data_IF_087836943800
#
_entry.id   IF_087836943800
#
_cell.length_a   1.000
_cell.length_b   1.000
_cell.length_c   1.000
_cell.angle_alpha   90.00
_cell.angle_beta   90.00
_cell.angle_gamma   90.00
#
_symmetry.space_group_name_H-M   'P 1'
#
loop_
_entity.id
_entity.type
_entity.pdbx_description
1 polymer ?
#
# COMPACT_ATOMS: atom_id res chain seq x y z
N UNK A 1 -16.41 -2.53 -16.27
CA UNK A 1 -15.29 -3.24 -15.40
C UNK A 1 -14.20 -2.12 -15.51
N UNK A 2 -13.74 -1.60 -16.32
CA UNK A 2 -12.51 -0.65 -16.37
C UNK A 2 -12.39 0.55 -15.64
N UNK A 3 -13.78 1.13 -15.74
CA UNK A 3 -13.85 2.45 -14.47
C UNK A 3 -14.29 1.81 -13.16
N UNK A 4 -14.06 0.93 -13.14
CA UNK A 4 -14.51 0.51 -11.61
C UNK A 4 -12.22 0.16 -11.32
N UNK A 5 -11.75 -0.44 -12.14
CA UNK A 5 -10.29 -0.48 -12.05
C UNK A 5 -9.81 0.81 -11.50
N UNK A 6 -10.00 1.90 -12.72
CA UNK A 6 -9.22 2.97 -12.45
C UNK A 6 -9.57 3.64 -11.27
N UNK A 7 -11.29 3.93 -10.73
CA UNK A 7 -11.26 4.29 -9.83
C UNK A 7 -10.55 3.59 -8.27
N UNK A 8 -10.64 2.17 -8.13
CA UNK A 8 -9.63 1.43 -7.57
C UNK A 8 -8.38 2.21 -7.06
N UNK A 9 -7.60 2.56 -8.60
CA UNK A 9 -5.89 2.60 -8.52
C UNK A 9 -5.83 4.18 -8.35
N UNK A 10 -7.09 5.16 -8.61
CA UNK A 10 -7.04 6.83 -7.76
C UNK A 10 -7.13 6.81 -6.19
N UNK A 11 -8.03 6.15 -5.92
CA UNK A 11 -8.25 5.82 -4.43
C UNK A 11 -6.90 5.11 -3.76
N UNK A 12 -5.92 4.42 -4.28
CA UNK A 12 -4.79 3.89 -3.80
C UNK A 12 -3.94 5.45 -3.84
N UNK A 13 -3.79 5.87 -4.94
CA UNK A 13 -2.92 7.15 -5.19
C UNK A 13 -3.42 8.03 -3.52
N UNK A 14 -4.32 8.35 -3.54
CA UNK A 14 -4.83 8.87 -2.24
C UNK A 14 -4.40 8.03 -1.25
N UNK A 15 -4.65 6.88 -1.02
CA UNK A 15 -4.09 6.82 0.37
C UNK A 15 -2.85 6.19 0.24
N UNK A 16 -2.09 5.62 -0.81
CA UNK A 16 -0.18 6.60 -0.40
C UNK A 16 0.19 7.84 -0.33
N UNK A 17 -0.48 8.47 -0.83
CA UNK A 17 0.06 9.81 -0.34
C UNK A 17 -0.50 10.63 0.64
N UNK A 18 -1.73 10.31 1.49
CA UNK A 18 -2.21 10.59 2.97
C UNK A 18 -2.27 10.07 3.81
N UNK A 19 -2.33 8.79 3.85
CA UNK A 19 -2.50 7.72 4.67
C UNK A 19 -1.04 7.89 6.07
N UNK A 20 -1.21 8.01 7.00
CA UNK A 20 -0.36 8.89 7.94
C UNK A 20 1.01 8.07 7.98
N UNK A 21 0.89 6.78 7.87
CA UNK A 21 1.66 5.88 7.32
C UNK A 21 2.46 5.78 6.53
N UNK A 22 2.06 6.40 5.09
CA UNK A 22 2.89 6.38 3.91
C UNK A 22 3.01 7.18 3.58
N UNK A 23 2.32 8.82 4.20
CA UNK A 23 2.88 10.22 3.81
C UNK A 23 3.81 10.82 4.10
N UNK A 24 4.51 9.82 5.21
CA UNK A 24 6.04 10.66 5.32
C UNK A 24 7.36 9.80 4.56
N UNK A 25 6.69 9.09 4.15
CA UNK A 25 7.28 8.05 2.98
C UNK A 25 7.56 8.53 1.88
N UNK A 26 6.10 8.89 0.91
CA UNK A 26 6.16 8.59 -0.76
C UNK A 26 5.82 10.53 -0.58
N UNK A 27 6.69 10.96 -1.65
CA UNK A 27 6.32 12.39 -2.07
C UNK A 27 5.53 12.38 -3.30
N UNK A 28 5.24 11.29 -3.96
CA UNK A 28 4.11 10.75 -5.42
C UNK A 28 4.08 9.70 -5.91
N UNK A 29 3.00 9.25 -6.24
CA UNK A 29 2.65 8.35 -6.50
C UNK A 29 1.61 8.62 -7.97
N UNK A 30 2.72 7.84 -9.06
CA UNK A 30 2.71 7.52 -10.51
C UNK A 30 1.17 6.20 -11.08
N UNK A 31 1.01 6.60 -12.04
CA UNK A 31 0.44 5.43 -12.56
C UNK A 31 2.22 4.70 -13.52
N UNK A 32 1.72 3.24 -13.51
CA UNK A 32 3.07 2.89 -14.27
C UNK A 32 3.13 3.80 -15.56
N UNK A 33 2.23 3.75 -16.50
CA UNK A 33 2.75 4.62 -17.71
C UNK A 33 3.12 5.92 -17.81
N UNK A 34 3.32 6.70 -16.62
CA UNK A 34 3.74 7.87 -16.39
C UNK A 34 4.65 7.83 -15.36
N UNK A 35 4.98 6.99 -14.83
CA UNK A 35 6.31 6.81 -14.06
C UNK A 35 7.42 5.90 -15.48
N UNK A 36 7.16 5.37 -16.57
CA UNK A 36 8.28 5.01 -17.36
C UNK A 36 7.84 6.44 -18.09
N UNK A 37 7.60 7.24 -18.57
CA UNK A 37 7.32 8.47 -18.99
C UNK A 37 8.47 9.54 -18.57
N UNK A 38 8.63 9.22 -16.92
CA UNK A 38 9.49 10.16 -16.41
C UNK A 38 10.47 9.67 -16.00
N UNK A 39 10.44 8.52 -15.86
CA UNK A 39 11.98 7.82 -15.30
C UNK A 39 12.70 6.79 -16.15
N UNK A 40 12.09 6.47 -17.24
CA UNK A 40 12.28 5.46 -17.99
C UNK A 40 13.48 5.35 -18.91
N UNK A 41 13.88 6.41 -19.38
CA UNK A 41 14.99 6.43 -20.00
C UNK A 41 16.64 6.63 -19.04
N UNK A 42 15.94 7.38 -18.19
CA UNK A 42 17.28 7.39 -16.87
C UNK A 42 17.84 5.64 -16.12
N UNK A 43 16.74 4.84 -16.00
CA UNK A 43 16.22 3.77 -15.85
C UNK A 43 16.83 2.35 -16.72
N UNK A 44 16.94 3.18 -18.33
CA UNK A 44 17.05 2.30 -19.17
C UNK A 44 16.42 1.46 -19.61
N UNK A 45 14.88 1.09 -19.39
CA UNK A 45 13.77 0.89 -19.59
C UNK A 45 13.68 0.81 -20.84
N UNK A 46 13.72 -0.59 -21.53
CA UNK A 46 13.75 -0.40 -22.98
C UNK A 46 12.05 -1.36 -23.43
N UNK A 47 11.94 -1.85 -22.51
CA UNK A 47 10.70 -2.71 -22.37
C UNK A 47 9.62 -1.96 -21.68
N UNK A 48 8.04 -1.22 -22.35
CA UNK A 48 7.19 -0.78 -21.86
C UNK A 48 5.73 -1.94 -21.21
N UNK A 49 6.02 -3.09 -21.73
CA UNK A 49 4.87 -3.94 -21.45
C UNK A 49 4.27 -3.51 -20.15
N UNK A 50 3.25 -3.94 -19.93
CA UNK A 50 2.41 -4.33 -18.69
C UNK A 50 2.74 -5.07 -18.55
N UNK A 51 3.55 -5.42 -16.90
CA UNK A 51 3.37 -6.26 -16.21
C UNK A 51 2.30 -6.48 -15.23
N UNK A 52 1.41 -6.19 -15.08
CA UNK A 52 0.40 -5.97 -13.96
C UNK A 52 0.90 -4.96 -12.91
N UNK A 53 1.56 -4.18 -13.59
CA UNK A 53 2.32 -2.83 -12.44
C UNK A 53 1.15 -1.86 -12.47
N UNK A 54 0.24 -1.26 -11.69
CA UNK A 54 -0.59 0.16 -12.12
C UNK A 54 -0.72 1.01 -11.03
N UNK A 55 0.38 1.07 -10.44
CA UNK A 55 0.91 2.09 -10.01
C UNK A 55 2.46 1.93 -9.45
N UNK A 56 3.35 2.82 -9.12
CA UNK A 56 4.57 3.46 -8.56
C UNK A 56 4.41 4.34 -7.76
N UNK A 57 4.87 4.04 -6.53
CA UNK A 57 4.99 5.28 -5.15
C UNK A 57 6.96 5.32 -5.51
N UNK A 58 6.95 6.65 -5.70
CA UNK A 58 8.52 7.37 -5.32
C UNK A 58 8.44 7.88 -4.16
N UNK A 59 9.49 7.40 -3.01
CA UNK A 59 9.97 7.82 -1.93
C UNK A 59 10.69 9.22 -2.02
N UNK A 60 10.95 9.85 -0.74
CA UNK A 60 11.52 11.06 -0.67
C UNK A 60 12.77 10.97 -0.95
N UNK A 61 13.80 9.53 -0.89
CA UNK A 61 14.82 8.99 -1.15
C UNK A 61 15.48 8.70 -2.57
N UNK A 62 14.12 8.51 -3.32
CA UNK A 62 14.15 8.07 -4.38
C UNK A 62 14.26 6.49 -5.28
N UNK A 63 13.55 6.37 -4.09
CA UNK A 63 13.25 4.66 -4.77
C UNK A 63 12.02 4.29 -4.96
N UNK A 64 11.64 3.38 -5.74
CA UNK A 64 10.46 2.89 -6.71
C UNK A 64 9.91 1.82 -6.22
N UNK A 65 8.63 1.76 -5.42
CA UNK A 65 7.61 1.05 -5.13
C UNK A 65 6.97 0.56 -5.76
N UNK A 66 7.27 -0.19 -6.91
CA UNK A 66 5.50 -0.71 -7.81
C UNK A 66 4.26 -1.57 -6.62
N UNK A 67 3.14 -1.19 -7.29
CA UNK A 67 1.80 -1.33 -6.32
C UNK A 67 0.97 -2.19 -7.22
N UNK A 68 0.47 -3.41 -7.26
CA UNK A 68 -0.71 -4.05 -7.62
C UNK A 68 -1.39 -4.06 -7.51
N UNK A 69 -2.80 -3.37 -8.11
CA UNK A 69 -4.48 -3.14 -7.45
C UNK A 69 -5.15 -4.07 -7.80
N UNK A 70 -5.74 -4.86 -7.00
CA UNK A 70 -6.91 -5.97 -7.43
C UNK A 70 -8.20 -5.88 -6.57
N UNK A 71 -8.93 -5.03 -7.45
CA UNK A 71 -10.48 -5.34 -7.17
C UNK A 71 -11.23 -6.14 -7.26
N UNK A 72 -11.58 -6.97 -6.15
CA UNK A 72 -12.26 -8.50 -6.61
C UNK A 72 -13.63 -8.44 -5.23
N UNK A 73 -14.69 -8.76 -5.88
CA UNK A 73 -15.71 -8.83 -5.16
C UNK A 73 -15.98 -10.32 -4.35
N UNK A 74 -15.89 -11.11 -5.04
CA UNK A 74 -16.15 -12.82 -4.58
C UNK A 74 -15.28 -13.75 -4.83
N UNK A 75 -14.23 -13.69 -5.58
CA UNK A 75 -13.19 -14.48 -5.92
C UNK A 75 -11.71 -14.25 -5.18
N UNK A 76 -11.19 -15.41 -4.47
CA UNK A 76 -10.08 -15.74 -4.54
C UNK A 76 -8.61 -15.10 -5.04
N UNK A 77 -7.45 -14.63 -4.87
CA UNK A 77 -6.51 -14.37 -5.24
C UNK A 77 -5.87 -15.20 -5.40
N UNK A 78 -5.57 -15.90 -6.45
CA UNK A 78 -4.80 -17.00 -7.25
C UNK A 78 -3.29 -16.27 -7.85
N UNK A 79 -2.45 -17.40 -7.40
CA UNK A 79 -0.94 -17.32 -8.00
C UNK A 79 -1.00 -16.45 -9.31
N UNK A 80 -1.77 -17.33 -10.37
CA UNK A 80 -1.92 -16.79 -11.78
C UNK A 80 -2.03 -15.16 -11.65
N UNK A 81 -3.03 -14.57 -10.62
CA UNK A 81 -3.20 -13.04 -10.90
C UNK A 81 -2.15 -12.26 -10.36
N UNK A 82 -1.24 -12.62 -9.81
CA UNK A 82 -0.14 -11.51 -9.29
C UNK A 82 1.62 -12.20 -9.99
N UNK A 83 1.56 -13.31 -10.74
CA UNK A 83 2.77 -14.13 -11.03
C UNK A 83 3.64 -12.59 -12.30
N UNK A 84 2.55 -12.01 -13.14
CA UNK A 84 3.00 -11.22 -13.92
C UNK A 84 3.98 -9.73 -13.12
N UNK A 85 2.89 -9.14 -12.19
CA UNK A 85 3.33 -8.12 -11.00
C UNK A 85 4.88 -8.86 -10.36
N UNK A 86 4.94 -10.15 -9.93
CA UNK A 86 6.00 -10.85 -9.21
C UNK A 86 7.26 -10.36 -10.03
N UNK A 87 7.13 -10.85 -11.50
CA UNK A 87 8.01 -11.04 -12.55
C UNK A 87 8.22 -9.74 -13.17
N UNK A 88 7.23 -8.64 -13.56
CA UNK A 88 7.75 -7.68 -13.69
C UNK A 88 8.32 -6.60 -12.83
N UNK A 89 7.89 -7.01 -11.69
CA UNK A 89 8.34 -5.71 -9.97
C UNK A 89 9.98 -6.39 -9.53
N UNK A 90 10.37 -7.67 -10.19
CA UNK A 90 11.61 -8.17 -9.69
C UNK A 90 12.48 -7.64 -10.28
N UNK A 91 13.11 -6.09 -10.95
CA UNK A 91 14.01 -5.97 -11.68
C UNK A 91 14.47 -4.91 -10.62
N UNK A 92 15.95 -4.13 -10.64
CA UNK A 92 17.09 -3.93 -9.60
C UNK A 92 16.17 -2.84 -9.32
N UNK A 93 15.70 -1.63 -10.34
CA UNK A 93 15.79 -1.00 -9.60
C UNK A 93 14.35 -0.23 -8.53
N UNK A 94 13.62 -1.30 -8.35
CA UNK A 94 12.80 -1.42 -7.00
C UNK A 94 12.98 -2.17 -6.16
N UNK A 95 13.15 -1.32 -4.68
CA UNK A 95 13.19 -1.96 -3.27
C UNK A 95 12.36 -2.37 -2.77
N UNK A 96 11.11 -2.16 -2.98
CA UNK A 96 9.99 -3.03 -2.25
C UNK A 96 9.01 -3.00 -2.94
N UNK A 97 7.75 -3.62 -2.67
CA UNK A 97 6.06 -4.19 -3.48
C UNK A 97 5.40 -4.40 -2.94
N UNK A 98 4.11 -3.39 -3.27
CA UNK A 98 2.61 -3.94 -2.84
C UNK A 98 1.52 -4.51 -3.64
N UNK A 99 0.89 -4.99 -3.06
CA UNK A 99 -0.49 -6.06 -3.64
C UNK A 99 -1.51 -5.41 -2.65
N UNK A 100 -2.43 -4.36 -3.50
CA UNK A 100 -3.80 -3.79 -2.50
C UNK A 100 -4.89 -4.54 -3.16
N UNK A 101 -5.59 -5.26 -2.25
CA UNK A 101 -6.84 -6.42 -2.47
C UNK A 101 -7.69 -5.60 -1.79
N UNK A 102 -9.14 -5.73 -2.23
CA UNK A 102 -10.35 -5.70 -2.05
C UNK A 102 -11.14 -6.76 -1.10
N UNK A 103 -10.00 -7.79 -1.08
CA UNK A 103 -10.53 -8.95 -0.59
C UNK A 103 -9.83 -9.51 0.06
N UNK A 104 -9.60 -10.18 1.16
CA UNK A 104 -8.61 -11.14 2.48
C UNK A 104 -8.16 -12.70 1.90
N UNK A 105 -9.23 -12.81 0.97
CA UNK A 105 -9.15 -14.83 0.48
C UNK A 105 -8.42 -14.71 -0.74
N UNK A 106 -7.08 -15.36 -0.21
CA UNK A 106 -5.95 -15.38 -0.99
C UNK A 106 -5.69 -17.37 -1.11
N UNK A 107 -5.41 -17.85 -2.29
CA UNK A 107 -5.54 -19.27 -1.79
C UNK A 107 -3.82 -19.29 -1.30
N UNK A 108 -3.20 -20.82 -0.89
CA UNK A 108 -2.24 -20.77 -0.41
C UNK A 108 -1.24 -20.70 -1.21
N UNK A 109 -0.82 -21.20 -2.59
CA UNK A 109 -0.14 -21.26 -3.68
C UNK A 109 0.13 -19.51 -3.81
N UNK A 110 -0.80 -18.45 -3.69
CA UNK A 110 -0.67 -17.24 -3.99
C UNK A 110 0.16 -16.73 -2.27
N UNK A 111 -0.36 -17.00 -0.79
CA UNK A 111 0.80 -16.90 -0.09
C UNK A 111 1.95 -17.02 0.01
N UNK A 112 2.19 -18.24 -0.32
CA UNK A 112 3.46 -19.15 -0.38
C UNK A 112 4.37 -17.94 -1.51
N UNK A 113 3.83 -17.85 -2.59
CA UNK A 113 4.71 -17.47 -3.90
C UNK A 113 5.26 -15.98 -2.99
N UNK A 114 4.44 -15.10 -2.14
CA UNK A 114 5.00 -14.09 -1.79
C UNK A 114 6.21 -14.15 -0.74
N UNK A 115 6.21 -14.99 -0.15
CA UNK A 115 7.40 -15.42 1.03
C UNK A 115 8.45 -15.57 1.15
N UNK A 116 9.30 -15.65 0.12
CA UNK A 116 10.58 -15.69 -0.34
C UNK A 116 10.81 -15.02 -1.49
N UNK A 117 9.49 -14.15 -1.90
CA UNK A 117 10.16 -13.01 -3.08
C UNK A 117 11.09 -11.83 -2.40
N UNK A 118 11.83 -11.18 -3.69
CA UNK A 118 12.80 -10.19 -3.96
C UNK A 118 12.33 -9.55 -5.20
N UNK A 119 12.51 -7.77 -4.88
CA UNK A 119 12.24 -7.46 -3.56
C UNK A 119 10.95 -8.05 -2.27
N UNK A 120 11.10 -7.16 -1.48
CA UNK A 120 9.97 -7.96 -0.70
C UNK A 120 8.21 -6.76 -0.94
N UNK A 121 7.36 -8.35 -0.19
CA UNK A 121 6.12 -7.49 -1.03
C UNK A 121 5.31 -7.54 0.25
N UNK A 122 4.72 -6.35 0.51
CA UNK A 122 3.29 -6.65 1.75
C UNK A 122 2.10 -6.68 0.25
N UNK A 123 1.62 -6.86 1.60
CA UNK A 123 -0.17 -7.00 1.53
C UNK A 123 -1.06 -6.11 1.82
N UNK A 124 -1.31 -5.01 1.04
CA UNK A 124 -2.90 -4.63 1.61
C UNK A 124 -4.06 -4.77 1.66
N UNK A 125 -4.72 -4.98 2.89
CA UNK A 125 -5.83 -5.30 3.13
C UNK A 125 -7.50 -4.61 3.07
N UNK A 126 -8.45 -5.09 2.46
CA UNK A 126 -9.30 -4.23 3.19
C UNK A 126 -9.65 -3.91 4.30
N UNK A 127 -9.45 -4.70 5.47
CA UNK A 127 -9.43 -3.82 6.39
C UNK A 127 -8.40 -3.36 7.02
N UNK A 128 -7.40 -3.08 5.82
CA UNK A 128 -6.39 -2.01 6.21
C UNK A 128 -6.84 -0.85 5.63
N UNK A 129 -7.45 -1.00 4.40
CA UNK A 129 -8.10 0.42 4.33
C UNK A 129 -9.78 0.74 4.72
N UNK A 130 -10.49 -0.01 5.91
CA UNK A 130 -11.18 0.32 6.35
C UNK A 130 -10.82 0.82 7.90
N UNK A 131 -9.33 -0.11 7.84
CA UNK A 131 -8.59 0.58 9.45
C UNK A 131 -7.94 2.17 9.05
N UNK A 132 -7.93 2.49 7.86
CA UNK A 132 -7.40 4.27 6.98
C UNK A 132 -7.78 5.25 7.98
N UNK A 133 -7.26 6.37 8.67
CA UNK A 133 -7.28 7.46 9.15
C UNK A 133 -8.92 8.43 7.92
N UNK A 134 -8.03 8.16 6.10
CA UNK A 134 -8.69 8.79 6.15
C UNK A 134 -10.77 8.12 6.01
N UNK A 135 -11.62 9.28 5.67
CA UNK A 135 -12.85 9.28 5.75
C UNK A 135 -13.58 8.70 4.55
N UNK A 136 -13.28 7.59 4.14
CA UNK A 136 -13.76 7.27 2.44
C UNK A 136 -15.45 7.66 2.40
N UNK A 137 -16.30 7.67 3.18
CA UNK A 137 -17.60 8.26 2.65
C UNK A 137 -17.97 9.52 2.37
N UNK A 138 -16.61 10.09 2.42
CA UNK A 138 -16.81 11.62 2.06
C UNK A 138 -15.38 11.86 0.85
N UNK A 139 -15.03 10.83 0.56
CA UNK A 139 -14.05 10.68 -0.83
C UNK A 139 -14.39 11.28 -2.02
N UNK A 140 -13.77 12.15 -2.62
CA UNK A 140 -14.00 12.65 -3.77
C UNK A 140 -12.55 12.13 -4.67
N UNK A 141 -13.36 11.46 -5.86
CA UNK A 141 -12.18 10.98 -7.16
C UNK A 141 -11.65 12.01 -7.71
N UNK A 142 -11.82 13.39 -7.64
CA UNK A 142 -11.03 14.17 -7.79
C UNK A 142 -9.97 14.21 -7.30
N UNK A 143 -8.33 13.83 -8.18
CA UNK A 143 -7.29 13.59 -7.48
C UNK A 143 -6.64 14.83 -6.42
N UNK A 144 -6.75 16.10 -7.16
CA UNK A 144 -6.53 17.46 -6.74
C UNK A 144 -7.40 17.79 -5.29
N UNK A 145 -8.34 16.83 -5.31
CA UNK A 145 -9.14 17.48 -3.60
C UNK A 145 -8.43 16.57 -2.45
N UNK A 146 -7.45 17.25 -1.28
CA UNK A 146 -6.99 16.67 -0.15
C UNK A 146 -8.24 15.63 0.54
N UNK A 147 -8.17 14.34 0.56
CA UNK A 147 -9.25 13.52 1.23
C UNK A 147 -9.34 13.88 2.88
N UNK A 148 -10.77 13.99 3.56
CA UNK A 148 -10.89 14.01 4.33
C UNK A 148 -10.84 13.09 5.71
N UNK A 149 -10.26 13.31 6.44
CA UNK A 149 -9.85 12.22 7.54
C UNK A 149 -10.80 12.34 9.04
N UNK A 150 -10.89 11.16 9.28
CA UNK A 150 -11.28 10.76 10.26
C UNK A 150 -11.36 11.32 11.85
N UNK A 151 -12.06 11.65 12.41
CA UNK A 151 -12.21 12.32 13.47
C UNK A 151 -11.17 11.05 14.65
N UNK A 152 -9.75 11.58 15.35
CA UNK A 152 -9.15 10.35 16.25
C UNK A 152 -9.86 10.40 17.21
N UNK A 153 -9.61 9.35 17.19
CA UNK A 153 -10.59 8.12 18.79
C UNK A 153 -10.47 9.03 19.57
N UNK A 154 -10.46 9.35 20.70
CA UNK A 154 -10.50 9.63 22.19
C UNK A 154 -9.98 8.78 22.80
N UNK A 155 -8.33 8.55 23.64
CA UNK A 155 -8.19 7.76 24.42
C UNK A 155 -9.17 7.52 25.87
N UNK A 156 -9.99 6.46 26.01
CA UNK A 156 -10.60 6.57 27.28
C UNK A 156 -10.18 6.85 28.70
N UNK A 157 -10.94 6.84 29.35
CA UNK A 157 -9.91 7.05 30.76
C UNK A 157 -8.85 6.44 31.15
N UNK A 158 -9.40 5.21 31.38
CA UNK A 158 -8.06 4.35 32.00
C UNK A 158 -7.48 3.66 30.64
N UNK A 159 -7.10 3.81 29.27
CA UNK A 159 -6.09 4.05 28.15
C UNK A 159 -5.20 4.73 28.30
N UNK A 160 -5.40 6.00 28.56
CA UNK A 160 -3.97 7.07 29.08
C UNK A 160 -3.17 6.30 30.01
N UNK A 161 -3.76 6.05 31.29
CA UNK A 161 -2.43 5.75 32.34
C UNK A 161 -1.51 4.69 31.51
N UNK A 162 -2.46 3.69 31.14
CA UNK A 162 -1.66 2.26 30.32
C UNK A 162 -0.99 2.66 29.41
N UNK A 163 -1.32 3.16 28.16
CA UNK A 163 -0.26 3.94 27.71
C UNK A 163 1.06 5.06 27.68
N UNK A 164 1.05 5.69 28.83
CA UNK A 164 2.29 5.94 29.44
C UNK A 164 2.47 5.23 29.91
N UNK A 165 2.23 4.01 30.68
CA UNK A 165 2.73 2.98 31.37
C UNK A 165 4.18 2.13 30.39
N UNK A 166 3.10 1.79 29.27
CA UNK A 166 4.09 1.47 27.91
C UNK A 166 5.17 2.13 27.53
N UNK A 167 4.49 3.31 27.15
CA UNK A 167 5.68 4.24 26.93
C UNK A 167 7.10 4.30 27.59
N UNK A 168 6.71 4.66 29.09
CA UNK A 168 8.06 4.43 30.15
C UNK A 168 8.43 3.30 30.58
N UNK A 169 7.91 1.91 30.35
CA UNK A 169 7.98 0.99 30.54
C UNK A 169 9.38 0.64 29.31
N UNK A 170 8.78 0.59 28.02
CA UNK A 170 9.85 0.76 26.91
C UNK A 170 10.75 1.29 26.63
N UNK A 171 10.94 2.61 27.22
CA UNK A 171 12.06 3.18 26.88
C UNK A 171 12.93 2.80 28.24
N UNK A 172 12.98 1.76 28.95
CA UNK A 172 13.83 1.49 30.33
C UNK A 172 14.25 -0.10 29.42
N UNK A 173 13.31 -0.70 28.59
CA UNK A 173 13.07 -2.08 28.54
C UNK A 173 13.21 -2.73 26.83
N UNK A 174 13.12 -3.64 26.24
CA UNK A 174 13.11 -3.94 24.93
C UNK A 174 11.88 -4.44 24.75
N UNK A 175 11.02 -5.20 25.98
CA UNK A 175 9.78 -5.79 25.85
C UNK A 175 8.93 -5.63 27.20
N UNK A 176 7.72 -5.46 27.54
CA UNK A 176 6.91 -5.74 28.04
C UNK A 176 5.64 -6.28 27.90
N UNK A 177 5.35 -6.26 29.05
CA UNK A 177 3.30 -7.15 28.96
C UNK A 177 2.54 -5.68 29.83
N UNK A 178 1.66 -5.74 29.25
CA UNK A 178 0.53 -5.03 29.31
C UNK A 178 -0.89 -5.91 29.78
N UNK A 179 -1.00 -5.79 31.44
CA UNK A 179 -2.53 -6.27 31.68
C UNK A 179 -3.69 -5.00 32.14
N UNK A 180 -4.52 -5.09 31.38
CA UNK A 180 -5.74 -4.12 31.52
C UNK A 180 -6.92 -5.03 31.91
#
# INVERSE_FOLDING_TARGET
QRDKGTSFENLMVQYFLNEPKYAEMYKQVLSYSDWVEKYGETLNITDKRDYGIDLVAVTFEGEFHPIQCKNYNTTKIQKKDIDSFLGGSGKSYFSYRYIVASTDDWTDNAKSSLLDAHPPVATISLLDLEGSLIDWSQFDFDLNTKPIFRDKKQLRKHQRPALQAVKHGLAAADRGKLIM
#
